data_IF_737519733286
#
_entry.id   IF_737519733286
#
_cell.length_a   1.000
_cell.length_b   1.000
_cell.length_c   1.000
_cell.angle_alpha   90.00
_cell.angle_beta   90.00
_cell.angle_gamma   90.00
#
_symmetry.space_group_name_H-M   'P 1'
#
loop_
_entity.id
_entity.type
_entity.pdbx_description
1 polymer ?
#
# COMPACT_ATOMS: atom_id res chain seq x y z
N UNK A 1 -48.57 -16.39 16.99
CA UNK A 1 -47.61 -16.22 17.53
C UNK A 1 -46.40 -16.60 16.83
N UNK A 2 -45.66 -15.60 15.96
CA UNK A 2 -44.69 -15.88 15.22
C UNK A 2 -43.23 -16.03 16.25
N UNK A 3 -42.49 -17.13 16.09
CA UNK A 3 -41.21 -16.84 16.96
C UNK A 3 -40.55 -15.70 17.44
N UNK A 4 -40.45 -14.80 16.05
CA UNK A 4 -40.03 -13.38 16.48
C UNK A 4 -40.92 -12.93 16.93
N UNK A 5 -42.27 -12.76 17.54
CA UNK A 5 -42.67 -12.27 18.52
C UNK A 5 -42.73 -12.39 20.03
N UNK A 6 -42.61 -13.79 19.95
CA UNK A 6 -42.56 -14.54 21.62
C UNK A 6 -40.71 -14.08 21.92
N UNK A 7 -40.29 -13.94 21.13
CA UNK A 7 -38.79 -13.60 21.37
C UNK A 7 -38.88 -11.88 21.78
N UNK A 8 -39.37 -11.28 20.82
CA UNK A 8 -39.71 -9.75 21.12
C UNK A 8 -40.56 -9.29 22.46
N UNK A 9 -41.42 -10.05 23.04
CA UNK A 9 -42.03 -9.90 24.32
C UNK A 9 -41.18 -9.81 25.18
N UNK A 10 -40.55 -11.32 25.29
CA UNK A 10 -39.40 -12.06 26.48
C UNK A 10 -38.55 -10.82 26.23
N UNK A 11 -38.00 -9.85 25.03
CA UNK A 11 -36.68 -9.19 25.27
C UNK A 11 -37.04 -7.57 25.69
N UNK A 12 -38.62 -7.19 25.48
CA UNK A 12 -38.97 -6.08 26.50
C UNK A 12 -39.19 -6.14 27.93
N UNK A 13 -39.48 -7.52 28.04
CA UNK A 13 -39.70 -7.69 29.52
C UNK A 13 -38.11 -7.56 30.11
N UNK A 14 -37.30 -8.05 29.38
CA UNK A 14 -35.96 -8.14 30.38
C UNK A 14 -35.62 -6.39 30.47
N UNK A 15 -35.68 -5.65 29.35
CA UNK A 15 -35.23 -4.59 29.44
C UNK A 15 -36.25 -3.32 30.34
N UNK A 16 -37.17 -3.51 30.50
CA UNK A 16 -37.89 -3.45 31.59
C UNK A 16 -37.14 -3.84 33.43
N UNK A 17 -37.05 -4.94 33.47
CA UNK A 17 -36.14 -5.03 34.65
C UNK A 17 -34.46 -4.51 34.70
N UNK A 18 -34.01 -4.19 33.35
CA UNK A 18 -32.73 -3.49 33.60
C UNK A 18 -33.31 -2.02 33.72
N UNK A 19 -33.73 -1.61 33.27
CA UNK A 19 -34.23 -0.31 34.10
C UNK A 19 -34.53 -0.12 35.52
N UNK A 20 -35.48 -0.98 35.38
CA UNK A 20 -35.91 -0.96 37.03
C UNK A 20 -34.31 -1.03 37.97
N UNK A 21 -34.24 -1.77 37.69
CA UNK A 21 -32.74 -2.01 38.53
C UNK A 21 -31.81 -1.00 38.48
N UNK A 22 -31.10 -0.14 36.86
CA UNK A 22 -30.79 1.14 37.19
C UNK A 22 -31.40 2.11 38.22
N UNK A 23 -32.87 2.47 38.06
CA UNK A 23 -33.01 3.00 39.31
C UNK A 23 -33.00 2.96 40.55
N UNK A 24 -33.10 1.62 40.92
CA UNK A 24 -32.50 1.05 41.77
C UNK A 24 -31.12 1.25 42.27
N UNK A 25 -30.36 1.03 41.71
CA UNK A 25 -29.08 1.42 41.92
C UNK A 25 -29.01 3.19 42.30
N UNK A 26 -29.45 3.77 40.90
CA UNK A 26 -29.14 5.17 41.22
C UNK A 26 -29.77 5.82 42.46
N UNK A 27 -30.88 5.08 43.47
CA UNK A 27 -31.56 5.39 44.52
C UNK A 27 -30.40 5.22 45.63
N UNK A 28 -30.19 3.62 45.36
CA UNK A 28 -29.17 3.78 46.70
C UNK A 28 -27.69 4.26 46.67
N UNK A 29 -27.18 4.60 45.26
CA UNK A 29 -25.58 5.06 45.29
C UNK A 29 -26.38 6.56 45.54
N UNK A 30 -27.82 7.20 45.90
CA UNK A 30 -27.49 9.17 45.95
C UNK A 30 -27.60 8.85 47.49
N UNK A 31 -28.15 7.69 48.32
CA UNK A 31 -27.92 8.21 49.85
C UNK A 31 -26.78 7.63 50.86
N UNK A 32 -25.73 7.03 49.48
CA UNK A 32 -24.91 6.58 50.35
C UNK A 32 -23.27 7.46 50.13
N UNK A 33 -23.42 8.69 49.64
CA UNK A 33 -22.95 9.63 50.14
C UNK A 33 -20.99 9.37 49.07
N UNK A 34 -20.43 10.37 49.41
CA UNK A 34 -18.84 10.18 48.89
C UNK A 34 -18.35 9.02 49.78
N UNK A 35 -18.72 7.85 49.94
CA UNK A 35 -18.44 6.55 50.70
C UNK A 35 -17.66 5.80 49.49
N UNK A 36 -16.07 4.83 50.13
CA UNK A 36 -15.68 4.08 49.70
C UNK A 36 -16.07 3.11 49.04
N UNK A 37 -17.43 2.57 49.45
CA UNK A 37 -18.15 1.89 49.37
C UNK A 37 -18.98 1.75 47.87
N UNK A 38 -19.02 2.78 47.20
CA UNK A 38 -19.13 2.67 45.90
C UNK A 38 -19.18 1.52 44.99
N UNK A 39 -17.89 0.79 45.11
CA UNK A 39 -17.07 -0.08 44.34
C UNK A 39 -17.99 -1.24 44.35
N UNK A 40 -18.19 -1.52 46.26
CA UNK A 40 -19.10 -3.06 46.51
C UNK A 40 -20.53 -2.92 45.99
N UNK A 41 -21.27 -1.48 46.24
CA UNK A 41 -22.40 -1.45 45.57
C UNK A 41 -22.50 -1.52 44.12
N UNK A 42 -21.55 -1.18 43.16
CA UNK A 42 -21.55 -1.67 41.76
C UNK A 42 -21.53 -2.85 41.56
N UNK A 43 -20.33 -3.92 42.24
CA UNK A 43 -20.37 -5.39 42.15
C UNK A 43 -21.55 -5.85 42.31
N UNK A 44 -22.44 -5.52 43.51
CA UNK A 44 -23.01 -6.09 43.72
C UNK A 44 -24.48 -6.30 42.74
N UNK A 45 -24.90 -4.64 42.45
CA UNK A 45 -25.68 -4.49 41.15
C UNK A 45 -25.16 -5.07 39.95
N UNK A 46 -24.11 -4.79 39.67
CA UNK A 46 -23.32 -6.16 37.98
C UNK A 46 -24.37 -7.63 38.53
N UNK A 47 -23.77 -8.04 39.60
CA UNK A 47 -24.29 -9.86 40.05
C UNK A 47 -25.96 -9.47 40.03
N UNK A 48 -26.15 -8.80 40.19
CA UNK A 48 -27.54 -8.78 40.11
C UNK A 48 -28.71 -8.82 38.67
N UNK A 49 -27.55 -7.52 37.35
CA UNK A 49 -27.68 -8.06 36.00
C UNK A 49 -27.50 -9.52 35.81
N UNK A 50 -26.78 -9.81 36.19
CA UNK A 50 -26.01 -11.01 35.37
C UNK A 50 -27.09 -12.49 35.34
N UNK A 51 -27.74 -11.71 36.91
CA UNK A 51 -28.51 -13.09 37.16
C UNK A 51 -29.99 -12.50 36.51
N UNK A 52 -30.24 -11.83 35.79
CA UNK A 52 -31.66 -11.24 35.18
C UNK A 52 -31.40 -11.71 33.52
N UNK A 53 -29.90 -11.38 33.12
CA UNK A 53 -29.31 -11.67 31.88
C UNK A 53 -29.25 -13.62 31.52
N UNK A 54 -28.74 -14.45 32.22
CA UNK A 54 -29.18 -15.75 32.60
C UNK A 54 -29.96 -16.02 32.70
N UNK A 55 -31.11 -15.60 33.29
CA UNK A 55 -33.07 -15.85 33.04
C UNK A 55 -33.33 -15.92 31.44
N UNK A 56 -33.20 -14.60 31.16
CA UNK A 56 -33.99 -14.14 29.65
C UNK A 56 -32.84 -15.12 28.92
N UNK A 57 -31.74 -15.24 28.84
CA UNK A 57 -31.09 -16.59 28.08
C UNK A 57 -31.40 -18.03 28.01
N UNK A 58 -31.78 -18.75 29.22
CA UNK A 58 -32.53 -19.52 29.00
C UNK A 58 -33.53 -19.55 28.49
N UNK A 59 -34.54 -18.98 28.89
CA UNK A 59 -36.23 -18.67 28.31
C UNK A 59 -36.21 -18.34 26.95
N UNK A 60 -34.68 -18.02 26.39
CA UNK A 60 -34.52 -17.65 24.63
C UNK A 60 -34.31 -18.93 23.95
N UNK A 61 -33.64 -19.49 25.28
CA UNK A 61 -32.82 -20.87 24.31
C UNK A 61 -34.00 -22.22 24.37
N UNK A 62 -35.07 -21.99 25.69
CA UNK A 62 -36.30 -22.71 25.47
C UNK A 62 -37.10 -22.65 23.89
N UNK A 63 -37.34 -21.37 23.64
CA UNK A 63 -38.24 -20.70 22.53
C UNK A 63 -37.40 -21.26 21.43
N UNK A 64 -36.30 -21.10 21.38
CA UNK A 64 -35.75 -21.63 20.25
C UNK A 64 -35.12 -23.15 20.11
N UNK A 65 -35.71 -24.21 21.18
CA UNK A 65 -35.81 -25.50 20.92
C UNK A 65 -36.81 -25.56 20.48
N UNK A 66 -37.82 -25.14 21.20
CA UNK A 66 -39.39 -25.55 20.82
C UNK A 66 -39.67 -25.22 19.33
N UNK A 67 -39.02 -24.18 19.13
CA UNK A 67 -39.20 -23.80 17.26
C UNK A 67 -38.34 -24.95 16.39
N UNK A 68 -37.50 -25.23 16.56
CA UNK A 68 -36.93 -26.34 16.06
C UNK A 68 -36.80 -26.91 15.94
N UNK A 69 -37.82 -27.83 17.21
CA UNK A 69 -38.35 -28.88 16.85
C UNK A 69 -39.67 -29.13 15.55
N UNK A 70 -40.59 -27.67 15.67
CA UNK A 70 -41.56 -27.46 14.95
C UNK A 70 -41.29 -27.12 13.52
N UNK A 71 -40.00 -26.71 12.99
CA UNK A 71 -39.84 -25.96 12.04
C UNK A 71 -38.30 -27.23 11.72
N UNK A 72 -38.07 -27.98 10.94
CA UNK A 72 -37.08 -28.50 10.84
C UNK A 72 -36.13 -28.26 9.36
N UNK A 73 -37.13 -27.69 8.53
CA UNK A 73 -36.39 -27.17 7.22
C UNK A 73 -36.05 -26.00 7.52
N UNK A 74 -36.13 -24.84 8.39
CA UNK A 74 -35.54 -23.98 8.78
C UNK A 74 -34.31 -24.36 9.61
N UNK A 75 -34.39 -25.51 10.36
CA UNK A 75 -33.51 -25.69 10.92
C UNK A 75 -32.30 -26.25 10.51
N UNK A 76 -32.20 -27.01 9.53
CA UNK A 76 -31.47 -27.68 7.93
C UNK A 76 -30.80 -26.12 7.45
N UNK A 77 -31.07 -25.66 6.82
CA UNK A 77 -30.94 -24.12 6.20
C UNK A 77 -30.17 -22.94 6.81
N UNK A 78 -30.65 -23.04 8.66
CA UNK A 78 -29.80 -22.45 9.28
C UNK A 78 -28.21 -22.61 9.75
N UNK A 79 -28.34 -24.47 9.77
CA UNK A 79 -27.07 -24.89 10.14
C UNK A 79 -25.92 -24.84 8.96
N UNK A 80 -26.75 -25.14 7.52
CA UNK A 80 -25.76 -25.24 6.58
C UNK A 80 -24.95 -23.48 5.99
N UNK A 81 -26.22 -22.73 6.64
CA UNK A 81 -25.50 -21.38 6.06
C UNK A 81 -24.73 -20.33 7.32
N UNK A 82 -24.89 -21.29 8.36
CA UNK A 82 -24.11 -21.06 9.34
C UNK A 82 -22.74 -21.75 9.47
N UNK A 83 -22.39 -23.28 8.81
CA UNK A 83 -21.54 -23.60 8.42
C UNK A 83 -21.00 -22.87 7.32
N UNK A 84 -21.47 -22.38 6.09
CA UNK A 84 -20.83 -21.74 5.36
C UNK A 84 -20.17 -20.49 5.72
N UNK A 85 -20.69 -19.23 6.97
CA UNK A 85 -20.43 -18.72 7.19
C UNK A 85 -18.91 -18.62 8.05
N UNK A 86 -18.56 -19.50 9.19
CA UNK A 86 -17.76 -19.87 9.68
C UNK A 86 -16.36 -20.60 8.59
N UNK A 87 -16.85 -21.17 7.52
CA UNK A 87 -15.87 -21.23 6.38
C UNK A 87 -14.95 -20.56 5.64
N UNK A 88 -16.18 -19.47 5.38
CA UNK A 88 -15.63 -18.12 4.46
C UNK A 88 -14.34 -17.73 5.40
N UNK A 89 -15.20 -17.29 6.66
CA UNK A 89 -14.20 -16.48 7.58
C UNK A 89 -12.54 -17.14 8.16
N UNK A 90 -13.06 -18.72 8.35
CA UNK A 90 -11.53 -19.28 8.04
C UNK A 90 -10.78 -19.06 6.95
N UNK A 91 -11.64 -19.44 5.68
CA UNK A 91 -10.41 -19.08 4.73
C UNK A 91 -10.44 -18.30 4.24
N UNK A 92 -10.80 -17.08 4.59
CA UNK A 92 -10.26 -15.82 4.59
C UNK A 92 -9.17 -15.06 5.30
N UNK A 93 -9.50 -15.93 6.20
CA UNK A 93 -8.27 -15.64 7.66
C UNK A 93 -7.02 -16.38 7.30
N UNK A 94 -7.23 -17.60 6.60
CA UNK A 94 -6.13 -18.21 6.13
C UNK A 94 -5.68 -17.40 4.85
N UNK A 95 -5.90 -16.88 4.12
CA UNK A 95 -5.36 -15.82 3.41
C UNK A 95 -4.43 -14.80 3.37
N UNK A 96 -4.86 -14.51 4.55
CA UNK A 96 -4.02 -13.47 5.33
C UNK A 96 -2.51 -14.09 6.31
N UNK A 97 -2.77 -14.98 6.25
CA UNK A 97 -1.39 -15.78 6.87
C UNK A 97 -0.41 -15.99 5.95
N UNK A 98 -0.84 -17.15 4.61
CA UNK A 98 0.07 -17.18 3.67
C UNK A 98 0.98 -15.44 3.01
N UNK A 99 0.33 -14.32 3.54
CA UNK A 99 1.48 -13.36 2.83
C UNK A 99 2.12 -12.91 3.89
N UNK A 100 2.33 -13.45 5.34
CA UNK A 100 3.35 -13.14 5.86
C UNK A 100 4.59 -13.44 5.07
N UNK A 101 5.52 -12.47 4.58
CA UNK A 101 6.92 -13.11 4.43
C UNK A 101 7.19 -13.23 5.91
N UNK A 102 7.50 -14.43 6.76
CA UNK A 102 8.21 -15.28 7.21
C UNK A 102 9.32 -15.03 6.85
N UNK A 103 10.21 -14.42 7.14
CA UNK A 103 11.54 -13.64 6.83
C UNK A 103 12.10 -15.17 8.18
N UNK A 104 12.10 -15.89 7.84
CA UNK A 104 12.90 -17.23 8.08
C UNK A 104 14.12 -16.23 7.83
N UNK A 105 14.73 -15.40 8.86
CA UNK A 105 16.20 -15.38 8.63
C UNK A 105 16.94 -16.51 8.27
N UNK A 106 16.78 -17.25 7.41
CA UNK A 106 17.64 -17.84 6.67
C UNK A 106 18.60 -16.79 6.32
N UNK A 107 19.97 -17.12 7.30
CA UNK A 107 21.42 -16.87 7.21
C UNK A 107 21.96 -18.51 6.18
N UNK A 108 21.55 -17.52 4.94
CA UNK A 108 22.07 -18.43 3.62
C UNK A 108 23.39 -17.21 3.67
N UNK A 109 24.31 -17.48 4.59
CA UNK A 109 25.88 -17.12 3.78
C UNK A 109 25.94 -18.08 2.41
N UNK A 110 24.89 -17.32 1.02
CA UNK A 110 24.96 -17.39 0.10
C UNK A 110 26.58 -17.11 -0.12
N UNK A 111 27.75 -17.49 -0.02
CA UNK A 111 28.82 -17.37 -0.04
C UNK A 111 28.54 -17.26 -2.01
N UNK A 112 28.25 -16.18 -2.24
CA UNK A 112 28.58 -15.46 -3.66
C UNK A 112 30.19 -14.81 -3.35
N UNK A 113 30.78 -16.14 -3.36
CA UNK A 113 32.02 -15.35 -4.53
C UNK A 113 31.61 -15.16 -5.53
N UNK A 114 31.23 -13.81 -5.13
CA UNK A 114 31.86 -12.74 -6.24
C UNK A 114 32.69 -12.81 -7.35
N UNK A 115 32.41 -13.55 -8.21
CA UNK A 115 33.87 -13.78 -8.69
C UNK A 115 34.26 -12.56 -9.53
N UNK A 116 35.79 -11.89 -9.09
CA UNK A 116 36.31 -10.79 -8.84
C UNK A 116 36.98 -10.31 -10.47
N UNK A 117 35.58 -10.37 -11.05
CA UNK A 117 35.84 -9.35 -12.55
C UNK A 117 35.17 -8.09 -12.61
N UNK A 118 35.85 -7.39 -12.26
CA UNK A 118 35.64 -5.86 -12.33
C UNK A 118 34.99 -6.10 -13.38
N UNK A 119 33.59 -5.16 -13.61
CA UNK A 119 33.10 -5.34 -15.40
C UNK A 119 33.41 -3.52 -15.11
N UNK A 120 33.92 -3.76 -16.87
CA UNK A 120 33.88 -2.42 -17.01
C UNK A 120 33.10 -1.84 -18.11
N UNK A 121 31.95 -1.25 -17.71
CA UNK A 121 31.11 -0.88 -19.08
C UNK A 121 31.25 0.20 -19.83
N UNK A 122 30.33 0.06 -21.34
CA UNK A 122 30.78 1.00 -22.57
C UNK A 122 30.01 0.66 -23.30
N UNK A 123 29.66 1.28 -24.12
CA UNK A 123 28.39 1.25 -25.31
C UNK A 123 28.28 -0.07 -26.06
N UNK A 124 28.84 -0.62 -26.42
CA UNK A 124 28.90 -2.17 -26.75
C UNK A 124 28.71 -3.19 -25.68
N UNK A 125 28.70 -3.31 -24.59
CA UNK A 125 28.33 -4.12 -23.44
C UNK A 125 27.18 -3.79 -22.56
N UNK A 126 26.95 -2.32 -22.26
CA UNK A 126 25.58 -1.61 -21.96
C UNK A 126 24.47 -2.52 -22.53
N UNK A 127 23.76 -3.17 -21.30
CA UNK A 127 22.47 -3.39 -21.62
C UNK A 127 21.08 -2.30 -21.97
N UNK A 128 20.68 -2.10 -22.97
CA UNK A 128 19.23 -1.22 -23.04
C UNK A 128 18.11 -1.73 -22.79
N UNK A 129 17.84 -1.64 -21.59
CA UNK A 129 16.43 -2.23 -21.64
C UNK A 129 14.99 -1.57 -22.59
N UNK A 130 15.14 -0.42 -22.88
CA UNK A 130 14.25 0.47 -24.37
C UNK A 130 14.30 -0.61 -25.44
N UNK A 131 15.25 -1.38 -25.80
CA UNK A 131 15.04 -1.65 -26.76
C UNK A 131 14.19 -3.22 -27.12
N UNK A 132 14.00 -3.56 -26.16
CA UNK A 132 13.11 -4.42 -25.42
C UNK A 132 12.06 -4.44 -24.98
N UNK A 133 11.46 -3.41 -24.41
CA UNK A 133 10.37 -2.56 -24.04
C UNK A 133 10.46 -1.23 -23.79
N UNK A 134 9.99 -0.46 -24.48
CA UNK A 134 9.82 1.14 -24.84
C UNK A 134 9.04 1.78 -23.56
N UNK A 135 8.87 1.43 -22.31
CA UNK A 135 8.77 1.81 -21.07
C UNK A 135 10.02 1.64 -20.25
N UNK A 136 11.00 0.82 -20.73
CA UNK A 136 12.11 1.04 -19.82
C UNK A 136 13.04 1.65 -20.25
N UNK A 137 13.53 2.86 -19.99
CA UNK A 137 14.39 4.04 -20.05
C UNK A 137 15.75 3.75 -19.13
N UNK A 138 16.06 3.13 -17.94
CA UNK A 138 17.00 2.97 -16.93
C UNK A 138 17.79 1.49 -17.06
N UNK A 139 19.14 1.28 -17.42
CA UNK A 139 19.93 0.71 -17.60
C UNK A 139 20.69 0.34 -16.12
N UNK A 140 20.14 -0.80 -15.44
CA UNK A 140 20.68 -0.68 -13.75
C UNK A 140 21.39 -1.89 -13.87
N UNK A 141 21.96 -2.63 -14.69
CA UNK A 141 23.01 -4.18 -14.67
C UNK A 141 23.58 -4.73 -13.23
N UNK A 142 24.46 -3.36 -12.24
CA UNK A 142 24.89 -3.91 -11.50
C UNK A 142 24.03 -3.76 -10.31
N UNK A 143 22.46 -3.36 -10.02
CA UNK A 143 22.05 -3.94 -9.10
C UNK A 143 22.06 -2.23 -8.18
N UNK A 144 22.55 -1.26 -8.55
CA UNK A 144 23.25 -0.23 -7.64
C UNK A 144 22.01 0.39 -7.21
N UNK A 145 20.50 0.71 -7.84
CA UNK A 145 19.05 1.13 -7.53
C UNK A 145 18.85 0.02 -7.72
N UNK A 146 17.30 0.38 -6.39
CA UNK A 146 16.10 -0.57 -6.09
C UNK A 146 15.77 -0.90 -7.37
N UNK A 147 14.94 -2.11 -7.62
CA UNK A 147 13.58 -1.78 -8.35
C UNK A 147 12.41 -1.07 -8.79
N UNK A 148 12.33 -0.62 -7.43
CA UNK A 148 11.28 0.38 -6.94
C UNK A 148 11.34 2.07 -7.70
N UNK A 149 13.15 1.99 -7.08
CA UNK A 149 13.59 3.29 -7.84
C UNK A 149 13.34 3.59 -9.18
N UNK A 150 14.38 2.14 -9.88
CA UNK A 150 14.15 2.36 -10.82
C UNK A 150 12.66 2.02 -11.86
N UNK A 151 11.53 1.35 -11.46
CA UNK A 151 10.27 1.59 -11.90
C UNK A 151 9.95 3.60 -11.96
N UNK A 152 9.85 3.96 -10.55
CA UNK A 152 9.60 5.35 -10.45
C UNK A 152 10.08 5.98 -11.49
N UNK A 153 11.34 5.95 -11.19
CA UNK A 153 12.19 7.06 -12.78
C UNK A 153 12.01 6.29 -13.61
N UNK A 154 11.76 5.19 -14.49
CA UNK A 154 11.06 4.97 -15.64
C UNK A 154 9.56 5.43 -15.98
N UNK A 155 8.62 5.65 -15.18
CA UNK A 155 7.44 6.01 -15.07
C UNK A 155 7.55 8.02 -15.32
N UNK A 156 8.74 8.68 -14.76
CA UNK A 156 9.01 9.80 -14.63
C UNK A 156 9.49 10.20 -16.11
N UNK A 157 10.91 9.42 -16.94
CA UNK A 157 11.17 9.41 -17.86
C UNK A 157 9.97 9.14 -19.02
N UNK A 158 9.21 8.47 -18.83
CA UNK A 158 7.91 7.74 -19.56
C UNK A 158 7.39 9.34 -20.30
N UNK A 159 7.16 9.79 -18.84
CA UNK A 159 6.47 11.36 -19.18
C UNK A 159 6.69 12.47 -19.75
N UNK A 160 8.36 12.36 -19.54
CA UNK A 160 9.11 13.05 -20.43
C UNK A 160 9.01 12.97 -22.30
N UNK A 161 9.11 12.00 -22.06
CA UNK A 161 9.04 11.56 -23.66
C UNK A 161 7.34 11.70 -24.08
N UNK A 162 6.45 11.54 -23.31
CA UNK A 162 5.44 11.69 -23.87
C UNK A 162 4.59 13.36 -23.58
N UNK A 163 5.27 14.34 -22.94
CA UNK A 163 4.96 15.69 -22.52
C UNK A 163 6.10 16.54 -23.21
N UNK A 164 7.35 16.18 -23.61
CA UNK A 164 8.48 17.11 -24.01
C UNK A 164 8.65 16.52 -25.34
N UNK A 165 8.58 15.71 -25.50
CA UNK A 165 8.94 14.77 -26.40
C UNK A 165 10.50 14.42 -26.81
N UNK A 166 11.19 14.15 -25.30
CA UNK A 166 12.45 14.25 -25.06
C UNK A 166 12.86 12.59 -24.94
N UNK A 167 13.63 12.08 -25.55
CA UNK A 167 14.41 10.29 -25.16
C UNK A 167 15.07 10.62 -25.17
N UNK A 168 14.97 9.31 -23.69
CA UNK A 168 16.18 9.61 -22.22
C UNK A 168 16.55 8.72 -22.38
N UNK A 169 17.42 8.05 -21.84
CA UNK A 169 18.67 6.73 -21.48
C UNK A 169 19.10 7.26 -20.29
N UNK A 170 19.23 6.58 -19.30
CA UNK A 170 19.65 6.74 -17.97
C UNK A 170 20.39 5.33 -17.83
N UNK A 171 22.05 5.26 -17.06
CA UNK A 171 22.51 4.59 -17.21
C UNK A 171 23.13 4.52 -16.35
N UNK A 172 23.40 3.53 -14.64
CA UNK A 172 24.18 3.23 -13.57
C UNK A 172 24.72 2.25 -13.77
N UNK A 173 26.36 2.05 -13.43
CA UNK A 173 26.42 0.91 -13.19
C UNK A 173 27.85 1.42 -12.26
N UNK A 174 28.83 0.24 -11.82
CA UNK A 174 29.62 0.99 -11.24
C UNK A 174 31.31 1.16 -11.39
N UNK A 175 31.46 0.48 -12.80
CA UNK A 175 32.64 1.15 -13.75
C UNK A 175 32.51 1.40 -14.64
N UNK A 176 32.79 2.57 -15.33
CA UNK A 176 32.59 2.95 -16.89
C UNK A 176 34.36 2.48 -17.01
N UNK A 177 34.53 2.05 -18.87
CA UNK A 177 35.63 1.66 -19.64
C UNK A 177 36.25 3.39 -19.54
N UNK A 178 37.46 3.27 -19.12
CA UNK A 178 38.61 4.20 -19.03
C UNK A 178 37.70 5.52 -18.33
N UNK A 179 37.05 5.82 -17.14
CA UNK A 179 36.03 6.36 -16.16
C UNK A 179 35.95 7.52 -17.26
N UNK A 180 35.42 7.48 -18.36
CA UNK A 180 34.83 8.51 -18.90
C UNK A 180 33.04 8.66 -19.49
N UNK A 181 32.54 9.25 -18.48
CA UNK A 181 31.18 8.98 -18.18
C UNK A 181 30.69 9.97 -19.14
N UNK A 182 31.49 10.98 -20.06
CA UNK A 182 31.23 11.99 -20.96
C UNK A 182 31.18 11.13 -22.34
N UNK A 183 32.43 10.16 -23.00
CA UNK A 183 32.54 9.63 -23.40
C UNK A 183 31.67 8.01 -24.10
N UNK A 184 30.92 7.69 -22.68
CA UNK A 184 29.92 6.56 -22.73
C UNK A 184 28.86 7.25 -23.22
N UNK A 185 28.08 8.62 -22.48
CA UNK A 185 27.13 8.71 -22.64
C UNK A 185 27.33 9.57 -24.60
N UNK A 186 28.40 10.28 -24.97
CA UNK A 186 28.48 10.18 -26.42
C UNK A 186 28.20 9.04 -27.51
N UNK A 187 28.60 7.87 -26.82
CA UNK A 187 29.24 6.56 -27.77
C UNK A 187 28.09 5.54 -27.72
N UNK A 188 26.93 5.50 -26.63
CA UNK A 188 25.73 5.32 -26.28
C UNK A 188 24.57 6.39 -26.88
N UNK A 189 25.04 7.53 -27.34
CA UNK A 189 23.71 8.11 -27.96
C UNK A 189 23.69 8.19 -28.98
N UNK A 190 25.33 7.87 -30.07
CA UNK A 190 25.59 7.98 -31.55
C UNK A 190 25.14 6.98 -31.59
N UNK A 191 25.17 5.29 -31.21
CA UNK A 191 24.84 4.12 -31.18
C UNK A 191 23.55 3.66 -31.73
N UNK A 192 23.15 4.27 -30.28
CA UNK A 192 21.11 3.83 -30.49
C UNK A 192 20.41 4.61 -31.30
N UNK A 193 20.92 5.70 -31.27
CA UNK A 193 20.48 7.38 -32.08
C UNK A 193 19.50 8.10 -31.08
N UNK A 194 19.83 7.75 -30.07
CA UNK A 194 18.88 8.65 -28.98
C UNK A 194 18.78 10.00 -29.17
N UNK A 195 16.86 10.04 -29.13
CA UNK A 195 16.85 11.69 -29.41
C UNK A 195 15.85 11.68 -30.95
N UNK A 196 14.89 11.71 -31.20
CA UNK A 196 14.56 11.90 -32.13
C UNK A 196 14.34 13.56 -32.26
N UNK A 197 14.96 14.42 -33.87
CA UNK A 197 15.07 15.71 -33.82
C UNK A 197 16.35 16.38 -33.27
N UNK A 198 17.48 15.24 -32.64
CA UNK A 198 18.57 15.38 -31.59
C UNK A 198 17.99 16.04 -30.52
N UNK A 199 16.53 16.01 -29.88
CA UNK A 199 15.98 15.76 -28.51
C UNK A 199 16.30 14.71 -27.15
N UNK A 200 17.25 13.89 -27.99
CA UNK A 200 17.99 13.36 -26.87
C UNK A 200 18.79 13.72 -25.28
N UNK A 201 18.42 12.77 -24.49
CA UNK A 201 19.36 13.21 -23.24
C UNK A 201 19.42 11.67 -22.55
N UNK A 202 21.17 11.94 -22.20
CA UNK A 202 22.05 10.64 -21.70
C UNK A 202 22.45 11.07 -20.51
N UNK A 203 22.25 10.30 -19.40
CA UNK A 203 22.48 10.35 -18.39
C UNK A 203 23.23 9.26 -17.88
N UNK A 204 24.88 9.14 -17.23
CA UNK A 204 25.61 7.99 -16.98
C UNK A 204 26.38 8.19 -15.75
N UNK A 205 26.00 7.44 -15.12
CA UNK A 205 26.89 6.97 -13.41
C UNK A 205 27.80 6.08 -13.43
N UNK A 206 29.33 6.64 -13.07
CA UNK A 206 29.98 5.55 -12.54
C UNK A 206 29.89 5.53 -11.07
N UNK A 207 28.93 4.58 -10.30
CA UNK A 207 29.18 5.00 -9.07
C UNK A 207 29.94 4.31 -7.76
N UNK A 208 30.81 3.59 -8.11
CA UNK A 208 32.23 3.31 -8.03
C UNK A 208 33.66 4.06 -8.65
N UNK A 209 33.18 4.74 -9.43
CA UNK A 209 34.20 5.67 -10.38
C UNK A 209 34.28 6.95 -9.52
N UNK A 210 32.97 6.98 -9.18
CA UNK A 210 32.46 8.86 -7.89
C UNK A 210 32.26 9.76 -9.38
N UNK A 211 31.38 9.34 -10.40
CA UNK A 211 30.87 10.12 -12.07
C UNK A 211 30.34 10.20 -12.05
N UNK A 212 29.04 11.14 -12.62
CA UNK A 212 28.20 11.42 -13.16
C UNK A 212 28.58 12.51 -14.47
N UNK A 213 27.60 12.32 -15.59
CA UNK A 213 27.89 13.17 -16.69
C UNK A 213 25.94 13.08 -17.26
N UNK A 214 25.63 14.45 -17.42
CA UNK A 214 24.47 14.22 -18.03
C UNK A 214 25.04 15.27 -19.42
N UNK A 215 24.37 14.04 -20.56
CA UNK A 215 24.67 15.18 -21.97
C UNK A 215 23.18 15.27 -22.64
N UNK A 216 22.67 16.51 -22.82
CA UNK A 216 21.52 17.27 -23.62
C UNK A 216 22.04 16.90 -24.99
N UNK A 217 21.05 16.38 -25.70
CA UNK A 217 21.24 16.36 -27.14
C UNK A 217 21.39 17.68 -27.47
N UNK A 218 21.59 17.93 -29.23
CA UNK A 218 21.27 19.27 -29.61
C UNK A 218 20.46 20.40 -29.34
N UNK A 219 19.54 19.65 -29.61
CA UNK A 219 18.13 20.55 -29.78
C UNK A 219 17.27 20.44 -28.49
N UNK A 220 17.88 19.63 -27.48
CA UNK A 220 17.40 19.84 -26.08
C UNK A 220 18.52 21.08 -24.67
N UNK A 221 20.21 21.21 -25.60
CA UNK A 221 21.08 22.18 -25.15
C UNK A 221 20.09 23.76 -24.84
N UNK A 222 19.12 23.88 -25.92
CA UNK A 222 18.28 24.84 -25.74
C UNK A 222 17.73 25.48 -24.56
N UNK A 223 17.09 24.31 -24.30
CA UNK A 223 15.90 24.00 -22.77
C UNK A 223 16.82 23.45 -21.61
N UNK A 224 17.77 22.67 -21.58
CA UNK A 224 18.46 22.05 -20.52
C UNK A 224 20.25 22.48 -21.18
N UNK A 225 20.63 23.58 -20.53
CA UNK A 225 21.92 24.20 -20.73
C UNK A 225 22.91 23.02 -20.16
N UNK A 226 24.11 23.40 -20.37
CA UNK A 226 25.25 22.38 -19.55
C UNK A 226 25.33 23.17 -17.82
N UNK A 227 25.02 24.36 -17.95
CA UNK A 227 25.25 25.33 -16.39
C UNK A 227 23.81 24.67 -15.91
N UNK A 228 23.26 24.54 -16.11
CA UNK A 228 21.54 23.92 -15.68
C UNK A 228 22.08 22.22 -15.44
N UNK A 229 22.40 21.56 -16.41
CA UNK A 229 22.68 20.16 -15.66
C UNK A 229 23.98 19.84 -14.47
N UNK A 230 25.06 21.04 -14.71
CA UNK A 230 26.08 21.26 -13.24
C UNK A 230 25.00 21.42 -12.35
N UNK A 231 24.48 22.61 -12.29
CA UNK A 231 23.70 22.44 -11.23
C UNK A 231 22.68 21.73 -10.58
N UNK A 232 22.15 21.11 -11.38
CA UNK A 232 21.17 19.66 -10.97
C UNK A 232 22.27 18.98 -9.63
N UNK A 233 23.12 18.36 -10.87
CA UNK A 233 24.31 17.53 -10.00
C UNK A 233 24.83 17.89 -9.11
N UNK A 234 25.23 19.04 -8.84
CA UNK A 234 25.50 19.92 -7.41
C UNK A 234 23.79 19.85 -6.66
N UNK A 235 22.78 20.00 -6.86
CA UNK A 235 22.07 20.33 -5.81
C UNK A 235 21.46 18.86 -5.51
N UNK A 236 20.85 17.71 -6.44
CA UNK A 236 20.53 16.39 -6.41
C UNK A 236 21.31 15.19 -6.07
N UNK A 237 22.41 14.88 -6.68
CA UNK A 237 23.32 14.41 -6.94
C UNK A 237 24.29 14.14 -6.07
N UNK A 238 25.41 15.21 -6.18
CA UNK A 238 26.87 15.19 -5.33
C UNK A 238 25.94 15.20 -3.62
N UNK A 239 25.40 15.52 -3.06
CA UNK A 239 24.83 15.30 -1.69
C UNK A 239 24.38 14.10 -0.72
N UNK A 240 23.52 13.60 -2.01
CA UNK A 240 23.04 12.27 -2.07
C UNK A 240 24.01 11.21 -1.88
N UNK A 241 24.49 11.18 -3.22
CA UNK A 241 25.74 10.00 -3.28
C UNK A 241 26.57 10.26 -2.25
N UNK A 242 27.05 11.19 -1.57
CA UNK A 242 28.11 11.44 -0.95
C UNK A 242 27.24 10.59 1.03
N UNK A 243 26.19 10.49 0.83
CA UNK A 243 25.24 9.86 1.80
C UNK A 243 24.98 8.53 1.82
N UNK A 244 25.65 7.76 0.31
CA UNK A 244 25.09 6.46 0.35
C UNK A 244 23.74 6.61 -0.37
N UNK A 245 23.25 7.70 -0.86
CA UNK A 245 21.73 7.58 -0.90
C UNK A 245 21.58 7.46 -2.57
N UNK A 246 22.20 6.61 -3.44
CA UNK A 246 22.12 6.36 -5.05
C UNK A 246 20.51 6.55 -5.55
N UNK A 247 19.68 5.79 -4.73
CA UNK A 247 17.80 5.79 -5.27
C UNK A 247 17.73 7.67 -4.87
N UNK A 248 17.84 7.76 -3.87
CA UNK A 248 16.81 9.14 -3.86
C UNK A 248 17.55 9.95 -4.62
N UNK A 249 19.17 10.03 -5.02
CA UNK A 249 19.75 11.28 -5.85
C UNK A 249 19.44 11.04 -7.38
N UNK A 250 18.78 9.57 -7.76
CA UNK A 250 18.59 9.75 -8.81
C UNK A 250 16.94 9.68 -9.28
N UNK A 251 16.40 9.40 -8.67
CA UNK A 251 14.75 9.72 -8.42
C UNK A 251 15.01 11.52 -8.61
N UNK A 252 15.07 12.31 -7.54
CA UNK A 252 15.27 13.81 -7.61
C UNK A 252 15.73 14.59 -9.10
N UNK A 253 17.01 13.66 -9.48
CA UNK A 253 17.60 14.58 -10.76
C UNK A 253 16.19 14.07 -11.43
N UNK A 254 15.98 12.84 -11.91
CA UNK A 254 14.71 13.41 -13.07
C UNK A 254 13.49 13.80 -12.90
N UNK A 255 13.46 13.68 -11.65
CA UNK A 255 12.47 14.72 -11.77
C UNK A 255 13.06 16.14 -11.76
N UNK A 256 14.01 16.94 -10.86
CA UNK A 256 14.18 18.10 -11.56
C UNK A 256 14.70 18.48 -12.74
N UNK A 257 14.91 17.24 -13.37
CA UNK A 257 15.19 17.37 -14.86
C UNK A 257 13.87 17.83 -15.74
N UNK A 258 12.61 16.89 -15.54
CA UNK A 258 11.17 17.08 -16.10
C UNK A 258 10.74 18.75 -15.20
N UNK A 259 10.74 19.03 -14.05
CA UNK A 259 10.42 20.03 -13.69
C UNK A 259 11.18 21.65 -14.30
N UNK A 260 12.43 21.57 -14.72
CA UNK A 260 13.80 22.19 -15.52
C UNK A 260 12.93 22.13 -16.88
N UNK A 261 12.72 21.18 -17.41
CA UNK A 261 11.98 21.78 -18.49
C UNK A 261 10.78 21.77 -19.31
N UNK A 262 9.44 21.74 -18.10
CA UNK A 262 8.78 22.59 -17.90
C UNK A 262 8.62 23.49 -17.77
N UNK A 263 9.50 24.63 -17.14
CA UNK A 263 9.85 26.03 -16.55
C UNK A 263 8.92 25.82 -15.15
N UNK A 264 9.06 24.93 -14.42
CA UNK A 264 8.36 24.86 -12.97
C UNK A 264 9.23 25.00 -11.75
N UNK A 265 8.38 25.08 -10.52
CA UNK A 265 9.60 24.97 -9.41
C UNK A 265 10.11 23.37 -9.50
N UNK A 266 11.20 23.55 -8.65
CA UNK A 266 12.06 22.25 -8.90
C UNK A 266 11.83 21.86 -6.95
N UNK A 267 11.91 20.61 -7.34
CA UNK A 267 11.45 19.32 -6.33
C UNK A 267 12.36 19.91 -5.03
N UNK A 268 11.79 20.02 -3.68
CA UNK A 268 12.56 19.59 -2.36
C UNK A 268 13.32 18.38 -2.19
N UNK A 269 14.49 18.18 -1.91
CA UNK A 269 15.19 16.95 -1.58
C UNK A 269 14.93 16.41 -0.33
N UNK A 270 13.58 15.44 -0.11
CA UNK A 270 14.19 14.44 1.08
C UNK A 270 14.45 13.31 0.99
N UNK A 271 14.59 12.49 2.17
CA UNK A 271 14.98 10.88 2.06
C UNK A 271 13.95 10.14 1.14
N UNK A 272 13.96 9.83 0.33
CA UNK A 272 13.34 8.66 -0.43
C UNK A 272 13.75 7.46 0.53
N UNK A 273 12.14 6.78 0.74
CA UNK A 273 12.19 5.31 1.38
C UNK A 273 11.67 4.56 0.60
N UNK A 274 12.06 3.41 0.21
CA UNK A 274 11.56 1.90 -0.91
C UNK A 274 10.16 1.30 -0.38
N UNK A 275 10.04 2.18 0.82
CA UNK A 275 8.27 1.47 1.44
C UNK A 275 7.09 2.37 0.80
N UNK A 276 7.43 3.44 -0.29
CA UNK A 276 6.24 4.03 -0.94
C UNK A 276 6.20 3.43 -1.83
N UNK A 277 6.87 2.19 -2.40
CA UNK A 277 6.24 1.70 -3.66
C UNK A 277 5.76 0.47 -3.00
N UNK A 278 6.06 -0.29 -2.35
CA UNK A 278 5.62 -1.75 -1.68
C UNK A 278 4.13 -1.50 -1.20
N UNK A 279 3.87 -0.45 -0.32
CA UNK A 279 2.72 0.39 0.24
C UNK A 279 1.38 0.58 -1.05
N UNK A 280 1.78 0.15 -2.23
CA UNK A 280 1.06 0.69 -3.18
C UNK A 280 0.16 -0.98 -3.74
N UNK A 281 0.99 -2.15 -3.52
CA UNK A 281 0.61 -3.41 -4.20
C UNK A 281 0.15 -3.97 -2.78
N UNK A 282 0.95 -3.99 -1.61
CA UNK A 282 0.02 -4.70 -0.40
C UNK A 282 -1.11 -4.05 0.29
N UNK A 283 -1.92 -2.93 -0.38
CA UNK A 283 -2.35 -1.86 -0.19
C UNK A 283 -3.67 -2.25 -0.86
N UNK A 284 -3.29 -2.77 -2.42
CA UNK A 284 -4.05 -3.74 -3.34
C UNK A 284 -4.81 -4.46 -3.34
N UNK A 285 -4.20 -5.31 -2.66
CA UNK A 285 -4.56 -6.55 -2.57
C UNK A 285 -5.11 -6.94 -0.92
N UNK A 286 -4.66 -5.88 0.04
CA UNK A 286 -5.49 -5.45 0.98
C UNK A 286 -7.22 -4.77 0.98
N UNK A 287 -6.82 -4.30 -0.55
CA UNK A 287 -8.25 -3.49 -0.78
C UNK A 287 -9.22 -4.55 -1.60
N UNK A 288 -8.42 -5.37 -2.26
CA UNK A 288 -9.93 -6.39 -3.54
C UNK A 288 -10.09 -7.28 -2.12
N UNK A 289 -9.34 -7.77 -1.29
CA UNK A 289 -10.01 -8.85 0.13
C UNK A 289 -11.01 -7.99 0.53
N UNK A 290 -11.29 -6.54 1.16
CA UNK A 290 -11.93 -5.73 2.39
C UNK A 290 -13.33 -5.93 1.05
N UNK A 291 -12.86 -5.73 -0.53
CA UNK A 291 -14.32 -5.46 -1.01
C UNK A 291 -15.39 -6.82 -1.09
N UNK A 292 -14.65 -7.89 -1.64
CA UNK A 292 -14.57 -9.67 -1.34
C UNK A 292 -15.31 -9.26 0.30
N UNK A 293 -14.98 -9.05 1.03
CA UNK A 293 -15.75 -9.03 2.41
C UNK A 293 -16.65 -8.04 2.99
N UNK A 294 -16.58 -6.87 2.20
CA UNK A 294 -18.03 -6.21 2.01
C UNK A 294 -18.89 -6.72 1.41
N UNK A 295 -18.55 -7.01 0.19
CA UNK A 295 -19.96 -7.88 -1.04
C UNK A 295 -19.90 -9.16 -0.84
N UNK A 296 -19.44 -9.51 0.53
CA UNK A 296 -20.30 -10.93 1.41
C UNK A 296 -21.06 -10.47 2.01
N UNK A 297 -20.55 -9.31 3.14
CA UNK A 297 -21.15 -8.65 4.53
C UNK A 297 -22.55 -8.63 4.07
N UNK A 298 -22.78 -8.01 2.73
CA UNK A 298 -23.98 -7.46 2.07
C UNK A 298 -24.61 -8.28 1.80
N UNK A 299 -24.69 -9.26 0.82
CA UNK A 299 -24.68 -10.85 0.37
C UNK A 299 -25.47 -11.26 1.97
N UNK A 300 -24.63 -11.39 3.00
CA UNK A 300 -25.03 -12.17 4.00
C UNK A 300 -26.44 -11.39 4.67
N UNK A 301 -26.00 -9.99 4.89
CA UNK A 301 -27.61 -9.39 5.34
C UNK A 301 -28.61 -9.77 4.57
N UNK A 302 -28.41 -9.53 3.35
CA UNK A 302 -29.54 -9.80 2.12
C UNK A 302 -30.00 -10.94 2.30
N UNK A 303 -29.60 -12.13 2.58
CA UNK A 303 -29.83 -13.65 3.16
C UNK A 303 -30.23 -13.37 4.39
N UNK A 304 -30.00 -12.40 5.08
CA UNK A 304 -30.75 -12.55 6.72
C UNK A 304 -32.07 -11.65 6.76
N UNK A 305 -32.22 -10.95 5.71
CA UNK A 305 -33.15 -9.88 5.38
C UNK A 305 -34.52 -10.99 4.85
N UNK A 306 -34.26 -12.12 4.22
CA UNK A 306 -34.67 -12.64 3.15
C UNK A 306 -35.01 -14.39 3.78
N UNK A 307 -34.09 -14.67 4.86
CA UNK A 307 -34.48 -16.24 5.49
C UNK A 307 -34.77 -15.93 7.24
N UNK A 308 -34.26 -14.49 7.66
CA UNK A 308 -34.54 -14.41 8.96
C UNK A 308 -34.04 -15.00 10.20
N UNK A 309 -32.48 -15.66 9.90
CA UNK A 309 -31.74 -16.45 10.47
C UNK A 309 -30.62 -16.36 11.31
N UNK A 310 -30.83 -14.58 11.63
CA UNK A 310 -30.40 -14.14 12.87
C UNK A 310 -31.97 -13.10 13.67
N UNK A 311 -32.83 -13.66 13.47
CA UNK A 311 -34.13 -13.09 13.95
C UNK A 311 -33.82 -13.58 15.41
N UNK A 312 -33.13 -14.11 15.81
CA UNK A 312 -32.63 -14.91 17.00
C UNK A 312 -31.86 -13.12 18.26
N UNK A 313 -31.48 -12.16 16.94
CA UNK A 313 -30.90 -11.13 17.72
C UNK A 313 -32.42 -10.37 17.61
N UNK A 314 -33.60 -10.81 18.02
CA UNK A 314 -35.06 -10.25 18.12
C UNK A 314 -35.27 -8.63 17.90
N UNK A 315 -36.17 -7.77 17.45
CA UNK A 315 -35.75 -6.74 17.10
C UNK A 315 -36.59 -5.25 18.19
N UNK A 316 -35.36 -6.08 18.93
CA UNK A 316 -35.17 -5.14 20.41
C UNK A 316 -33.79 -4.68 20.95
N UNK A 317 -33.40 -3.81 20.94
CA UNK A 317 -31.70 -3.93 21.06
C UNK A 317 -32.09 -4.37 22.90
N UNK A 318 -30.99 -5.18 23.04
CA UNK A 318 -30.66 -5.51 24.57
C UNK A 318 -30.21 -4.23 24.89
N UNK A 319 -30.27 -3.91 26.58
CA UNK A 319 -29.90 -2.72 26.99
C UNK A 319 -28.31 -3.45 27.55
N UNK A 320 -27.92 -2.28 27.51
CA UNK A 320 -25.59 -2.91 28.00
C UNK A 320 -25.76 -3.29 29.04
N UNK A 321 -24.77 -3.41 29.64
CA UNK A 321 -24.85 -3.37 31.18
C UNK A 321 -24.60 -2.37 31.51
N UNK A 322 -25.13 -1.44 32.45
CA UNK A 322 -25.10 -0.20 32.64
C UNK A 322 -23.90 -0.16 34.14
N UNK A 323 -23.45 -1.33 34.87
CA UNK A 323 -22.97 -1.46 35.71
C UNK A 323 -21.35 -2.32 35.38
N UNK A 324 -21.07 -2.22 34.02
CA UNK A 324 -20.00 -2.71 33.13
C UNK A 324 -18.57 -2.09 33.64
N UNK A 325 -17.08 -2.15 34.06
CA UNK A 325 -15.92 -1.30 33.90
C UNK A 325 -15.35 -2.25 32.68
N UNK A 326 -15.28 -0.88 31.94
CA UNK A 326 -14.22 -0.82 30.71
C UNK A 326 -12.57 -0.81 30.80
N UNK A 327 -12.32 -1.85 30.65
CA UNK A 327 -10.72 -2.00 30.15
C UNK A 327 -10.85 -1.80 28.94
N UNK A 328 -9.68 -0.88 28.34
CA UNK A 328 -9.71 -0.43 27.11
C UNK A 328 -10.26 -1.02 25.98
N UNK A 329 -10.91 -1.02 24.58
CA UNK A 329 -10.67 -0.97 23.75
C UNK A 329 -11.98 -0.48 22.28
N UNK A 330 -11.54 0.36 22.16
CA UNK A 330 -12.81 0.85 21.14
C UNK A 330 -12.25 1.61 19.64
N UNK A 331 -12.11 0.42 18.93
CA UNK A 331 -11.82 0.67 17.09
C UNK A 331 -12.86 1.52 16.77
N UNK A 332 -12.18 3.29 16.08
CA UNK A 332 -13.10 3.62 15.27
C UNK A 332 -13.36 4.23 14.03
N UNK A 333 -13.86 3.45 12.83
CA UNK A 333 -13.60 3.21 11.49
C UNK A 333 -14.63 4.44 11.46
N UNK A 334 -13.80 5.82 10.99
CA UNK A 334 -14.26 7.02 9.81
C UNK A 334 -13.63 6.60 8.25
N UNK A 335 -14.72 6.73 7.36
CA UNK A 335 -14.20 6.41 6.11
C UNK A 335 -14.40 8.01 5.16
N UNK A 336 -13.69 7.81 3.92
CA UNK A 336 -13.82 8.78 2.56
C UNK A 336 -12.49 8.93 2.39
N UNK A 337 -12.83 8.56 0.41
CA UNK A 337 -13.77 8.25 -0.58
C UNK A 337 -13.13 9.02 -1.64
N UNK A 338 -12.33 8.53 -2.63
CA UNK A 338 -12.13 9.20 -3.95
C UNK A 338 -11.59 8.27 -4.62
N UNK A 339 -12.31 7.55 -5.98
CA UNK A 339 -11.14 6.50 -7.39
C UNK A 339 -11.50 7.49 -8.23
N UNK A 340 -10.44 6.88 -9.20
CA UNK A 340 -10.66 7.72 -10.51
C UNK A 340 -9.43 6.74 -11.32
N UNK A 341 -10.48 6.26 -12.21
CA UNK A 341 -10.05 5.41 -13.05
C UNK A 341 -8.59 5.12 -14.28
N UNK A 342 -7.96 4.17 -15.45
CA UNK A 342 -7.57 3.82 -16.02
C UNK A 342 -6.40 2.92 -15.87
N UNK A 343 -5.91 1.97 -16.29
CA UNK A 343 -5.91 1.64 -17.65
C UNK A 343 -4.84 1.15 -18.61
N UNK A 344 -4.97 -0.68 -18.42
CA UNK A 344 -4.16 -1.44 -19.37
C UNK A 344 -3.69 -1.79 -20.48
N UNK A 345 -2.62 -1.42 -21.24
CA UNK A 345 -2.52 -1.51 -22.55
C UNK A 345 -0.99 -2.07 -22.59
N UNK A 346 -0.54 -3.39 -23.52
CA UNK A 346 0.29 -4.06 -23.21
C UNK A 346 1.83 -3.34 -24.49
N UNK A 347 2.96 -3.59 -23.86
CA UNK A 347 3.69 -2.79 -24.17
C UNK A 347 4.52 -3.74 -25.88
N UNK A 348 4.99 -2.76 -26.55
CA UNK A 348 5.73 -3.13 -28.42
C UNK A 348 7.15 -2.43 -27.80
N UNK A 349 7.98 -2.82 -28.19
CA UNK A 349 9.51 -2.76 -28.37
C UNK A 349 9.63 -1.27 -28.47
N UNK A 350 10.80 -0.71 -27.98
CA UNK A 350 10.78 0.92 -28.26
C UNK A 350 12.34 1.09 -29.72
N UNK A 351 11.80 1.86 -30.27
CA UNK A 351 13.24 2.68 -31.27
C UNK A 351 13.11 3.93 -31.01
N UNK A 352 14.73 4.08 -30.81
CA UNK A 352 15.11 5.60 -30.91
C UNK A 352 15.00 6.31 -32.32
N UNK A 353 14.25 7.52 -32.31
CA UNK A 353 14.34 8.58 -33.39
C UNK A 353 15.06 8.96 -34.84
N UNK A 354 16.16 8.46 -34.47
CA UNK A 354 17.77 8.57 -35.37
C UNK A 354 17.74 9.81 -35.20
N UNK A 355 18.59 10.33 -33.95
CA UNK A 355 19.58 11.54 -34.05
C UNK A 355 20.84 11.44 -33.96
N UNK A 356 21.75 12.72 -34.35
CA UNK A 356 23.36 12.27 -34.18
C UNK A 356 23.73 13.50 -33.03
N UNK A 357 24.12 12.53 -32.13
CA UNK A 357 24.43 12.77 -30.52
C UNK A 357 26.01 13.44 -30.48
N UNK A 358 25.34 15.37 -29.77
CA UNK A 358 27.03 15.72 -29.71
C UNK A 358 26.76 16.69 -29.02
N UNK A 359 25.79 16.73 -27.67
CA UNK A 359 25.81 18.47 -27.08
C UNK A 359 26.95 18.20 -26.06
N UNK A 360 27.65 19.20 -25.36
CA UNK A 360 28.31 19.52 -24.44
C UNK A 360 28.35 18.82 -23.09
N UNK A 361 26.82 18.87 -22.30
CA UNK A 361 26.67 18.08 -21.09
C UNK A 361 27.38 19.19 -20.23
N UNK A 362 27.34 18.25 -18.71
CA UNK A 362 28.49 18.33 -17.91
C UNK A 362 28.41 16.99 -16.69
N UNK A 363 29.86 17.01 -16.86
CA UNK A 363 30.43 16.11 -15.76
C UNK A 363 31.03 16.54 -14.36
N UNK A 364 30.36 16.01 -13.22
CA UNK A 364 31.07 16.02 -12.13
C UNK A 364 31.33 14.72 -11.18
N UNK A 365 32.10 15.05 -10.14
CA UNK A 365 32.75 13.84 -9.70
C UNK A 365 32.21 14.15 -7.66
N UNK A 366 31.96 13.44 -6.62
CA UNK A 366 31.66 13.27 -5.53
C UNK A 366 32.89 13.32 -4.54
#
# INVERSE_FOLDING_TARGET
MTYVELVDQLTRQYNELIRNLELSYDRENSQLGWSLMGNDLRDMYSKRYEAIYREYHYKKQQLLNNYKATHTDWAKKRQLWGWLFVFVILAGMGSCISQMPVQEEQQTVSTLVADGQQTYWNADNIPIPFLKDSTQYVSNPDHILSVSSVDRMNGTLQRLRQSLGVESVVIIVNHIEHDDPFRMAQDVGNKYGIGRQDRGLVVVVGYGDYSINISPGRALEADLTDAECYRLQQQYVIPAMRKEMPDSAMIYLTEAIYSTLQKKQMPQMSLYSASDAADDEMATLMGIYLLLFIAWGIFYLHLNRQYQWLSILGATTLLANPFYQSSHTGFFIGGGGGGGSFGGGGFSGGSFGGGSFGGGGATSRW
#
